data_IF_996787993336
#
_entry.id   IF_996787993336
#
_cell.length_a   1.000
_cell.length_b   1.000
_cell.length_c   1.000
_cell.angle_alpha   90.00
_cell.angle_beta   90.00
_cell.angle_gamma   90.00
#
_symmetry.space_group_name_H-M   'P 1'
#
loop_
_entity.id
_entity.type
_entity.pdbx_description
1 polymer ?
#
# COMPACT_ATOMS: atom_id res chain seq x y z
N UNK A 1 -14.98 -9.30 -10.45
CA UNK A 1 -14.07 -10.33 -9.70
C UNK A 1 -13.71 -9.87 -8.17
N UNK A 2 -14.21 -11.09 -6.99
CA UNK A 2 -14.08 -10.39 -6.05
C UNK A 2 -12.23 -10.77 -5.75
N UNK A 3 -11.58 -9.81 -4.86
CA UNK A 3 -10.31 -9.86 -4.79
C UNK A 3 -10.28 -11.51 -3.78
N UNK A 4 -10.95 -11.48 -2.96
CA UNK A 4 -11.12 -12.58 -1.72
C UNK A 4 -11.29 -14.06 -2.31
N UNK A 5 -11.83 -13.86 -3.53
CA UNK A 5 -11.87 -15.51 -4.08
C UNK A 5 -11.11 -15.80 -4.89
N UNK A 6 -9.87 -15.08 -5.19
CA UNK A 6 -9.11 -15.65 -5.95
C UNK A 6 -7.73 -15.67 -5.11
N UNK A 7 -7.36 -15.09 -3.78
CA UNK A 7 -5.92 -15.08 -3.16
C UNK A 7 -6.06 -16.07 -2.02
N UNK A 8 -5.12 -16.54 -1.55
CA UNK A 8 -5.12 -17.63 -1.19
C UNK A 8 -5.16 -16.45 0.73
N UNK A 9 -5.64 -17.71 1.67
CA UNK A 9 -5.50 -17.01 3.11
C UNK A 9 -4.43 -16.36 3.41
N UNK A 10 -3.24 -17.07 3.46
CA UNK A 10 -1.99 -16.16 3.98
C UNK A 10 -1.86 -14.30 3.09
N UNK A 11 -2.29 -14.50 1.85
CA UNK A 11 -2.09 -13.08 1.45
C UNK A 11 -3.24 -12.54 2.16
N UNK A 12 -4.72 -12.90 1.94
CA UNK A 12 -5.96 -12.09 2.39
C UNK A 12 -5.56 -10.99 3.65
N UNK A 13 -4.73 -12.09 5.05
CA UNK A 13 -4.62 -11.75 6.39
C UNK A 13 -3.93 -10.46 5.83
N UNK A 14 -2.57 -10.52 5.24
CA UNK A 14 -2.03 -9.33 4.95
C UNK A 14 -2.83 -8.48 4.54
N UNK A 15 -3.56 -8.73 3.45
CA UNK A 15 -4.33 -7.44 2.86
C UNK A 15 -5.22 -6.83 3.68
N UNK A 16 -6.12 -7.81 4.42
CA UNK A 16 -7.14 -7.24 5.76
C UNK A 16 -6.29 -6.30 6.30
N UNK A 17 -5.19 -6.54 7.22
CA UNK A 17 -4.05 -6.26 8.00
C UNK A 17 -3.77 -4.63 7.55
N UNK A 18 -3.25 -4.36 6.31
CA UNK A 18 -2.79 -3.14 5.63
C UNK A 18 -4.05 -2.60 5.12
N UNK A 19 -5.01 -2.89 4.87
CA UNK A 19 -6.60 -2.30 4.57
C UNK A 19 -7.07 -1.36 5.58
N UNK A 20 -7.17 -2.71 6.76
CA UNK A 20 -7.66 -1.66 8.04
C UNK A 20 -6.93 -0.72 8.55
N UNK A 21 -5.41 -0.30 8.95
CA UNK A 21 -4.43 0.25 8.54
C UNK A 21 -4.37 1.60 8.43
N UNK A 22 -4.59 1.11 6.82
CA UNK A 22 -4.75 2.72 5.82
C UNK A 22 -6.13 3.62 5.88
N UNK A 23 -7.08 2.79 6.04
CA UNK A 23 -8.38 2.88 6.43
C UNK A 23 -8.62 3.73 7.60
N UNK A 24 -8.03 3.19 8.41
CA UNK A 24 -8.12 4.38 9.82
C UNK A 24 -7.23 5.44 9.39
N UNK A 25 -6.24 5.50 8.91
CA UNK A 25 -5.23 6.93 8.85
C UNK A 25 -5.85 7.88 7.65
N UNK A 26 -6.45 7.28 6.83
CA UNK A 26 -6.74 8.06 5.69
C UNK A 26 -8.03 9.10 5.76
N UNK A 27 -8.30 10.43 5.35
CA UNK A 27 -9.32 11.19 5.77
C UNK A 27 -10.82 10.88 5.20
N UNK A 28 -11.76 11.40 5.24
CA UNK A 28 -12.88 10.96 4.81
C UNK A 28 -12.74 11.32 3.57
N UNK A 29 -11.84 12.09 3.05
CA UNK A 29 -12.24 12.60 1.45
C UNK A 29 -11.63 11.68 0.61
N UNK A 30 -10.64 10.69 1.50
CA UNK A 30 -10.40 9.75 0.56
C UNK A 30 -11.29 8.87 0.49
N UNK A 31 -11.14 8.13 -0.93
CA UNK A 31 -11.91 6.51 -1.31
C UNK A 31 -10.85 5.33 -1.34
N UNK A 32 -11.22 4.28 -1.24
CA UNK A 32 -10.95 3.01 -1.98
C UNK A 32 -10.96 2.48 -3.22
N UNK A 33 -10.59 2.25 -4.05
CA UNK A 33 -11.44 1.29 -5.30
C UNK A 33 -10.70 0.17 -5.65
N UNK A 34 -11.14 -0.63 -6.78
CA UNK A 34 -10.28 -2.14 -6.73
C UNK A 34 -9.68 -1.48 -8.48
N UNK A 35 -8.67 -1.42 -8.68
CA UNK A 35 -7.70 -1.09 -10.08
C UNK A 35 -6.76 -2.12 -10.43
N UNK A 36 -6.92 -2.53 -11.45
CA UNK A 36 -5.87 -4.00 -11.80
C UNK A 36 -6.49 -4.89 -11.00
N UNK A 37 -7.18 -4.96 -10.34
CA UNK A 37 -8.05 -6.19 -9.34
C UNK A 37 -7.85 -6.42 -7.90
N UNK A 38 -7.27 -5.18 -7.58
CA UNK A 38 -6.60 -4.87 -6.09
C UNK A 38 -6.77 -3.43 -5.65
N UNK A 39 -6.81 -3.71 -4.71
CA UNK A 39 -7.11 -2.46 -3.61
C UNK A 39 -6.38 -1.38 -3.91
N UNK A 40 -6.70 0.09 -4.23
CA UNK A 40 -5.83 1.32 -4.68
C UNK A 40 -6.83 2.44 -3.69
N UNK A 41 -6.23 3.06 -2.87
CA UNK A 41 -6.67 4.59 -2.23
C UNK A 41 -6.20 5.88 -2.67
N UNK A 42 -6.87 6.61 -2.68
CA UNK A 42 -7.00 7.99 -3.52
C UNK A 42 -7.57 8.76 -3.09
N UNK A 43 -6.86 9.98 -2.98
CA UNK A 43 -7.81 11.36 -2.37
C UNK A 43 -7.61 12.06 -3.14
N UNK A 44 -6.83 13.60 -3.64
CA UNK A 44 -6.67 14.17 -5.06
C UNK A 44 -5.67 13.68 -5.57
N UNK A 45 -4.85 12.89 -5.38
CA UNK A 45 -3.48 12.17 -5.99
C UNK A 45 -4.11 10.44 -5.84
N UNK A 46 -3.32 9.74 -6.21
CA UNK A 46 -3.35 8.42 -5.63
C UNK A 46 -2.12 8.43 -4.17
N UNK A 47 -2.44 7.62 -3.41
CA UNK A 47 -2.27 7.77 -2.30
C UNK A 47 -1.17 6.21 -2.05
N UNK A 48 -1.74 4.75 -2.36
CA UNK A 48 -1.20 3.78 -2.13
C UNK A 48 -2.18 2.24 -2.78
N UNK A 49 -1.02 1.37 -2.77
CA UNK A 49 -1.83 0.12 -3.31
C UNK A 49 -1.56 -1.01 -2.85
N UNK A 50 -2.30 -2.20 -2.28
CA UNK A 50 -1.74 -3.06 -1.85
C UNK A 50 -2.31 -4.41 -2.88
N UNK A 51 -1.12 -4.76 -3.14
CA UNK A 51 -1.05 -6.10 -4.34
C UNK A 51 -0.77 -7.43 -3.58
N UNK A 52 -1.52 -8.30 -3.50
CA UNK A 52 -0.69 -9.81 -2.96
C UNK A 52 -0.35 -10.29 -4.83
N UNK A 53 0.86 -11.13 -4.46
CA UNK A 53 1.41 -11.70 -5.09
C UNK A 53 0.51 -12.82 -5.98
N UNK A 54 -0.48 -13.44 -5.53
CA UNK A 54 -1.34 -14.23 -6.84
C UNK A 54 -1.88 -13.35 -7.94
N UNK A 55 -2.03 -11.86 -7.86
CA UNK A 55 -2.53 -11.40 -8.63
C UNK A 55 -1.68 -10.28 -9.37
N UNK A 56 -2.10 -11.19 -10.72
CA UNK A 56 -0.78 -10.62 -12.04
C UNK A 56 -0.55 -9.36 -12.14
N UNK A 57 0.97 -9.15 -12.94
CA UNK A 57 1.34 -7.99 -13.18
C UNK A 57 1.58 -6.91 -11.63
N UNK A 58 2.19 -7.58 -10.67
CA UNK A 58 2.22 -7.09 -9.81
C UNK A 58 3.87 -6.76 -9.04
N UNK A 59 4.98 -7.94 -10.10
CA UNK A 59 6.16 -8.14 -10.60
C UNK A 59 6.54 -8.54 -8.72
N UNK A 60 5.79 -9.15 -7.90
CA UNK A 60 6.11 -9.90 -6.89
C UNK A 60 5.78 -11.70 -7.09
N UNK A 61 6.77 -12.12 -6.33
CA UNK A 61 6.57 -13.83 -6.13
C UNK A 61 5.87 -14.11 -5.47
N UNK A 62 5.77 -13.93 -4.10
CA UNK A 62 5.02 -13.96 -2.88
C UNK A 62 5.33 -12.87 -2.00
N UNK A 63 4.01 -13.27 -1.02
CA UNK A 63 3.43 -11.88 -0.48
C UNK A 63 3.38 -11.45 -0.59
N UNK A 64 2.83 -9.87 0.07
CA UNK A 64 1.82 -8.51 -0.38
C UNK A 64 2.54 -7.55 -0.44
N UNK A 65 2.50 -6.85 -1.31
CA UNK A 65 3.13 -5.29 -1.76
C UNK A 65 2.03 -4.36 -1.10
N UNK A 66 2.73 -3.07 -0.06
CA UNK A 66 2.09 -2.37 -0.19
C UNK A 66 3.34 -1.36 -1.25
N UNK A 67 2.53 -0.30 -2.00
CA UNK A 67 2.82 0.41 -2.80
C UNK A 67 2.54 1.81 -2.41
N UNK A 68 3.33 3.11 -2.25
CA UNK A 68 3.10 4.11 -2.60
C UNK A 68 2.76 4.68 -3.57
N UNK A 69 1.76 5.75 -3.69
CA UNK A 69 2.01 5.85 -5.37
C UNK A 69 2.98 6.90 -5.74
N UNK A 70 3.44 8.26 -4.79
CA UNK A 70 4.31 9.13 -4.62
C UNK A 70 5.06 8.64 -3.81
N UNK A 71 6.04 8.17 -3.38
CA UNK A 71 6.76 7.34 -2.57
C UNK A 71 7.94 7.96 -3.06
N UNK A 72 8.42 8.56 -3.72
CA UNK A 72 9.68 9.88 -3.67
C UNK A 72 9.18 11.00 -3.47
N UNK A 73 8.04 11.49 -2.59
CA UNK A 73 8.12 12.82 -2.65
C UNK A 73 7.42 12.74 -1.10
N UNK A 74 7.69 11.21 -0.20
CA UNK A 74 7.57 11.09 1.03
C UNK A 74 8.84 11.22 1.74
N UNK A 75 9.33 11.31 3.12
CA UNK A 75 10.29 12.26 3.56
C UNK A 75 10.91 10.54 4.24
N UNK A 76 10.10 9.79 4.35
CA UNK A 76 10.72 8.31 5.08
C UNK A 76 12.02 7.99 5.33
N UNK A 77 12.21 9.02 6.86
CA UNK A 77 13.55 9.72 7.58
C UNK A 77 14.09 7.94 7.60
N UNK A 78 13.00 6.81 7.92
CA UNK A 78 13.45 5.59 8.75
C UNK A 78 13.96 4.51 7.38
N UNK A 79 14.06 5.26 6.06
CA UNK A 79 14.53 4.51 4.80
C UNK A 79 13.62 3.28 4.98
N UNK A 80 12.46 3.50 4.93
CA UNK A 80 11.52 1.93 5.20
C UNK A 80 11.38 1.45 3.86
N UNK A 81 10.75 2.29 3.05
CA UNK A 81 10.77 1.62 1.74
C UNK A 81 11.88 1.34 1.00
N UNK A 82 11.31 0.44 -0.21
CA UNK A 82 12.30 0.18 -1.23
C UNK A 82 11.73 0.85 -2.78
N UNK A 83 12.59 1.21 -3.05
CA UNK A 83 12.25 1.56 -4.76
C UNK A 83 13.23 1.23 -5.81
N UNK A 84 14.22 0.38 -5.45
CA UNK A 84 14.87 -0.84 -6.89
C UNK A 84 15.30 0.60 -7.96
N UNK A 85 14.84 0.41 -8.71
CA UNK A 85 14.54 0.94 -10.50
C UNK A 85 13.49 1.76 -10.25
N UNK A 86 12.62 2.16 -9.45
CA UNK A 86 11.34 2.74 -9.62
C UNK A 86 11.77 4.61 -9.07
N UNK A 87 11.19 5.62 -10.19
CA UNK A 87 11.29 6.47 -9.94
C UNK A 87 10.43 7.51 -8.96
N UNK A 88 9.34 7.01 -8.58
CA UNK A 88 8.13 7.17 -8.33
C UNK A 88 7.00 6.45 -7.20
N UNK A 89 7.03 5.49 -7.58
CA UNK A 89 6.07 4.10 -6.48
C UNK A 89 7.35 3.67 -5.84
N UNK A 90 7.51 3.97 -4.60
CA UNK A 90 8.32 2.83 -3.98
C UNK A 90 7.65 2.09 -2.75
N UNK A 91 7.61 1.14 -2.18
CA UNK A 91 7.29 0.07 -1.65
C UNK A 91 7.78 -0.73 -0.27
N UNK A 92 6.94 -1.20 0.10
CA UNK A 92 7.66 -2.76 0.76
C UNK A 92 6.61 -4.00 0.46
N UNK A 93 6.86 -5.34 0.91
CA UNK A 93 6.83 -6.51 0.58
C UNK A 93 6.78 -6.75 2.09
N UNK A 94 5.44 -8.03 2.33
CA UNK A 94 5.59 -8.54 3.38
C UNK A 94 4.79 -9.80 3.38
N UNK A 95 6.05 -10.66 3.50
CA UNK A 95 5.17 -12.38 3.62
C UNK A 95 5.04 -12.50 4.49
N UNK A 96 4.69 -12.04 5.47
CA UNK A 96 4.33 -12.65 7.20
C UNK A 96 3.74 -11.41 7.74
N UNK A 97 2.89 -11.89 8.78
CA UNK A 97 2.38 -10.69 9.25
C UNK A 97 2.72 -10.24 10.40
N UNK A 98 3.98 -10.60 11.08
CA UNK A 98 5.01 -10.66 11.22
C UNK A 98 5.74 -9.34 11.16
N UNK A 99 5.94 -9.02 9.64
CA UNK A 99 6.65 -7.73 9.07
C UNK A 99 5.89 -6.63 8.88
N UNK A 100 4.90 -6.98 9.68
CA UNK A 100 4.24 -5.47 9.19
C UNK A 100 4.14 -4.57 10.02
N UNK A 101 5.57 -3.53 10.31
CA UNK A 101 5.63 -2.54 11.06
C UNK A 101 4.39 -1.33 10.97
N UNK A 102 3.44 -1.25 11.94
CA UNK A 102 2.37 -0.55 11.92
C UNK A 102 2.66 0.86 12.16
N UNK A 103 3.75 1.10 13.11
CA UNK A 103 4.24 2.51 13.34
C UNK A 103 4.62 3.12 12.27
N UNK A 104 5.37 2.18 11.26
CA UNK A 104 5.98 2.95 10.13
C UNK A 104 5.26 3.42 8.86
N UNK A 105 4.00 2.32 9.13
CA UNK A 105 3.49 2.49 7.65
C UNK A 105 2.53 3.54 8.03
N UNK A 106 1.77 4.12 9.55
CA UNK A 106 1.24 5.25 9.68
C UNK A 106 2.05 6.08 9.71
N UNK A 107 3.44 6.53 9.77
CA UNK A 107 4.00 7.29 9.91
C UNK A 107 3.97 7.55 8.44
N UNK A 108 3.91 7.13 7.27
CA UNK A 108 4.41 7.21 5.89
C UNK A 108 2.74 7.56 5.26
N UNK A 109 2.03 7.12 5.84
CA UNK A 109 0.81 7.13 5.36
C UNK A 109 0.36 8.84 6.10
N UNK A 110 0.78 9.54 6.94
CA UNK A 110 -0.06 10.54 7.17
C UNK A 110 1.44 11.23 6.61
N UNK A 111 2.41 11.28 5.92
CA UNK A 111 3.22 12.01 5.20
C UNK A 111 2.36 11.90 3.82
N UNK A 112 2.50 10.69 3.28
CA UNK A 112 1.25 10.65 1.91
C UNK A 112 -0.09 11.53 2.07
N UNK A 113 -0.42 11.82 3.25
CA UNK A 113 -1.94 12.82 2.83
C UNK A 113 -1.28 13.86 2.70
N UNK A 114 -0.38 14.64 3.71
CA UNK A 114 -0.02 15.40 3.69
C UNK A 114 0.61 16.10 2.33
N UNK A 115 1.20 15.03 1.60
CA UNK A 115 1.66 15.57 0.17
C UNK A 115 0.05 15.66 -0.78
N UNK A 116 -0.82 14.93 -0.52
CA UNK A 116 -1.51 14.52 -1.21
C UNK A 116 -2.79 16.16 -1.46
N UNK A 117 -2.41 16.12 0.30
CA UNK A 117 -3.39 17.64 0.23
C UNK A 117 -2.79 19.13 -0.52
N UNK A 118 -1.40 19.02 -0.77
CA UNK A 118 -0.68 20.23 -1.53
C UNK A 118 -1.33 20.32 -3.07
N UNK A 119 -2.41 21.17 -3.29
CA UNK A 119 -2.59 21.04 -4.70
C UNK A 119 -2.77 22.09 -4.89
#
# INVERSE_FOLDING_TARGET
>A
MQLYEVIPEHERIIVDILRQIITEQLPAYCKEKISYNVPFFYGHKGICIVWPATIPRGGIKKGVLLGFWYGNKLADADNYLVHGTNKQIFYKIFNDVEEINVKAIIKLLKEAVKFDSTI
#
